data_IF_900852207021
#
_entry.id   IF_900852207021
#
_cell.length_a   1.000
_cell.length_b   1.000
_cell.length_c   1.000
_cell.angle_alpha   90.00
_cell.angle_beta   90.00
_cell.angle_gamma   90.00
#
_symmetry.space_group_name_H-M   'P 1'
#
loop_
_entity.id
_entity.type
_entity.pdbx_description
1 polymer ?
#
# COMPACT_ATOMS: atom_id res chain seq x y z
N UNK A 1 -17.15 2.21 11.06
CA UNK A 1 -16.72 2.11 9.41
C UNK A 1 -15.65 1.57 9.28
N UNK A 2 -14.91 0.75 8.74
CA UNK A 2 -13.39 0.42 8.30
C UNK A 2 -12.80 1.65 7.98
N UNK A 3 -11.49 1.92 8.03
CA UNK A 3 -10.96 2.67 8.05
C UNK A 3 -10.52 2.72 6.22
N UNK A 4 -10.52 4.21 5.32
CA UNK A 4 -10.64 4.13 4.26
C UNK A 4 -9.36 3.54 3.81
N UNK A 5 -9.40 3.29 2.15
CA UNK A 5 -8.56 2.65 1.48
C UNK A 5 -7.07 3.61 1.39
N UNK A 6 -5.95 3.04 1.85
CA UNK A 6 -4.95 3.98 1.75
C UNK A 6 -4.04 4.51 0.56
N UNK A 7 -4.36 5.70 0.25
CA UNK A 7 -3.74 6.60 -1.13
C UNK A 7 -2.55 7.14 -1.13
N UNK A 8 -1.47 6.61 -1.86
CA UNK A 8 -0.40 6.61 -1.91
C UNK A 8 0.01 7.66 -3.44
N UNK A 9 0.73 8.85 -3.71
CA UNK A 9 1.11 9.41 -4.55
C UNK A 9 1.96 8.61 -5.84
N UNK A 10 1.95 8.79 -7.10
CA UNK A 10 2.94 7.70 -7.65
C UNK A 10 2.78 8.09 -8.97
N UNK A 11 3.63 7.43 -9.93
CA UNK A 11 4.11 7.65 -10.93
C UNK A 11 4.08 6.34 -12.15
N UNK A 12 3.82 6.20 -12.84
CA UNK A 12 4.10 4.93 -13.65
C UNK A 12 4.78 5.58 -15.11
N UNK A 13 6.11 4.68 -15.25
CA UNK A 13 7.27 5.56 -16.33
C UNK A 13 7.97 4.81 -16.99
N UNK A 14 7.12 3.50 -18.01
CA UNK A 14 7.73 2.32 -19.42
C UNK A 14 7.40 1.49 -17.91
N UNK A 15 8.05 0.84 -17.66
CA UNK A 15 7.72 -0.42 -16.54
C UNK A 15 8.17 -0.58 -15.31
N UNK A 16 8.30 0.65 -14.99
CA UNK A 16 8.31 1.30 -13.54
C UNK A 16 7.34 2.00 -13.12
N UNK A 17 7.17 1.66 -11.35
CA UNK A 17 6.41 2.66 -10.94
C UNK A 17 7.31 2.69 -9.50
N UNK A 18 6.95 4.29 -9.36
CA UNK A 18 7.74 4.68 -8.48
C UNK A 18 6.77 5.75 -7.51
N UNK A 19 7.18 5.91 -6.48
CA UNK A 19 6.26 6.62 -5.16
C UNK A 19 7.61 8.24 -4.82
N UNK A 20 7.22 8.71 -5.55
CA UNK A 20 7.95 10.03 -5.23
C UNK A 20 9.76 9.57 -5.26
N UNK A 21 10.30 8.95 -5.98
CA UNK A 21 11.85 9.32 -6.67
C UNK A 21 12.59 8.25 -5.23
N UNK A 22 11.59 7.62 -4.38
CA UNK A 22 12.37 6.89 -3.46
C UNK A 22 12.10 5.30 -3.37
N UNK A 23 10.89 5.50 -4.04
CA UNK A 23 10.49 3.70 -4.13
C UNK A 23 10.25 3.48 -4.99
N UNK A 24 11.32 2.70 -6.08
CA UNK A 24 10.58 1.83 -7.34
C UNK A 24 10.65 0.51 -7.66
N UNK A 25 9.38 0.47 -8.00
CA UNK A 25 9.18 -0.95 -8.31
C UNK A 25 8.54 -1.39 -9.68
N UNK A 26 9.00 -2.70 -10.39
CA UNK A 26 8.97 -2.86 -11.94
C UNK A 26 7.39 -3.20 -11.73
N UNK A 27 6.99 -2.37 -12.90
CA UNK A 27 5.28 -2.75 -13.28
C UNK A 27 5.37 -4.06 -13.26
N UNK A 28 4.01 -4.69 -12.87
CA UNK A 28 3.17 -6.05 -12.35
C UNK A 28 2.75 -6.20 -13.47
N UNK A 29 2.15 -7.46 -13.89
CA UNK A 29 1.39 -8.01 -15.18
C UNK A 29 0.16 -7.40 -15.11
N UNK A 30 -0.67 -6.56 -14.02
CA UNK A 30 -1.91 -6.14 -14.16
C UNK A 30 -2.00 -4.40 -13.74
N UNK A 31 -0.85 -4.28 -14.31
CA UNK A 31 -0.69 -2.57 -13.99
C UNK A 31 -0.02 -2.43 -15.73
N UNK A 32 -0.22 -3.63 -16.34
CA UNK A 32 0.65 -3.11 -17.82
C UNK A 32 -0.30 -2.00 -18.75
N UNK A 33 -1.49 -2.60 -18.37
CA UNK A 33 -2.63 -1.74 -18.99
C UNK A 33 -3.06 -0.30 -19.12
N UNK A 34 -1.98 -0.05 -17.74
CA UNK A 34 -2.56 1.30 -17.31
C UNK A 34 -1.31 2.27 -17.96
N UNK A 35 -2.08 3.21 -18.75
CA UNK A 35 -0.74 3.66 -19.39
C UNK A 35 0.54 5.05 -19.11
N UNK A 36 1.58 5.22 -19.30
CA UNK A 36 2.17 6.01 -17.80
C UNK A 36 1.42 7.53 -17.64
N UNK A 37 2.05 7.91 -16.49
CA UNK A 37 1.88 9.30 -16.08
C UNK A 37 1.54 9.19 -14.39
N UNK A 38 0.95 9.90 -13.71
CA UNK A 38 0.89 10.56 -12.28
C UNK A 38 -0.49 9.92 -12.33
N UNK A 39 -0.86 9.03 -10.71
CA UNK A 39 -1.44 8.05 -10.58
C UNK A 39 -2.14 8.34 -8.86
N UNK A 40 -2.46 7.84 -7.99
CA UNK A 40 -2.33 7.83 -6.68
C UNK A 40 -3.09 6.24 -6.55
N UNK A 41 -2.18 5.65 -5.88
CA UNK A 41 -2.28 4.23 -5.69
C UNK A 41 -2.66 3.78 -4.46
N UNK A 42 -3.65 2.83 -4.11
CA UNK A 42 -4.22 2.63 -3.07
C UNK A 42 -3.77 1.21 -2.49
N UNK A 43 -4.15 1.20 -1.29
CA UNK A 43 -4.02 -0.31 -0.33
C UNK A 43 -4.67 -0.42 0.56
N UNK A 44 -5.48 -1.31 0.83
CA UNK A 44 -6.91 -1.38 2.26
C UNK A 44 -5.88 -2.00 3.01
N UNK A 45 -5.92 -1.19 4.27
CA UNK A 45 -5.48 -1.06 5.49
C UNK A 45 -5.37 -2.37 6.04
N UNK A 46 -5.78 -3.27 6.08
CA UNK A 46 -5.83 -4.77 6.13
C UNK A 46 -4.90 -5.74 5.05
N UNK A 47 -4.34 -5.26 3.96
CA UNK A 47 -3.63 -5.98 3.41
C UNK A 47 -1.82 -5.71 3.35
N UNK A 48 -2.08 -4.90 4.44
CA UNK A 48 -0.37 -4.04 4.90
C UNK A 48 0.16 -5.12 5.91
N UNK A 49 1.17 -5.37 5.86
CA UNK A 49 1.85 -5.96 6.44
C UNK A 49 3.73 -5.23 7.35
N UNK A 50 3.45 -6.15 8.85
CA UNK A 50 4.64 -5.96 9.37
C UNK A 50 5.90 -6.77 9.12
N UNK A 51 5.89 -7.63 8.41
CA UNK A 51 6.56 -8.71 7.89
C UNK A 51 6.23 -9.66 6.21
N UNK A 52 7.20 -9.20 5.51
CA UNK A 52 7.19 -9.74 4.35
C UNK A 52 6.29 -11.13 3.95
N UNK A 53 5.38 -11.09 2.85
CA UNK A 53 4.97 -12.28 2.51
C UNK A 53 5.36 -12.85 1.02
N UNK A 54 5.65 -11.78 -0.17
CA UNK A 54 5.57 -12.13 -1.14
C UNK A 54 7.16 -11.52 -1.24
N UNK A 55 8.06 -12.11 -2.58
CA UNK A 55 9.21 -11.51 -2.54
C UNK A 55 9.52 -9.95 -3.47
N UNK A 56 8.05 -9.93 -4.00
CA UNK A 56 7.98 -8.47 -4.69
C UNK A 56 7.05 -7.39 -3.66
N UNK A 57 6.92 -7.67 -2.08
CA UNK A 57 6.69 -6.59 -1.59
C UNK A 57 7.18 -5.82 -1.31
N UNK A 58 6.77 -4.78 -1.79
CA UNK A 58 7.33 -3.14 -0.98
C UNK A 58 7.71 -3.14 0.07
N UNK A 59 8.77 -2.81 0.61
CA UNK A 59 8.95 -2.04 2.09
C UNK A 59 9.10 -0.56 1.99
N UNK A 60 8.69 -0.47 2.53
CA UNK A 60 8.66 1.74 3.48
C UNK A 60 9.26 1.39 5.09
N UNK A 61 10.42 2.14 4.73
CA UNK A 61 10.26 2.99 6.35
C UNK A 61 9.55 4.21 6.63
N UNK A 62 8.96 3.63 7.87
CA UNK A 62 7.73 4.74 8.36
C UNK A 62 8.32 5.26 9.75
N UNK A 63 7.80 5.83 10.10
CA UNK A 63 7.29 6.53 11.79
C UNK A 63 5.72 5.99 12.13
N UNK A 64 5.91 5.82 13.18
CA UNK A 64 4.46 5.16 13.88
C UNK A 64 4.00 6.73 14.68
N UNK A 65 2.84 7.01 14.53
CA UNK A 65 2.01 8.43 14.86
C UNK A 65 1.12 8.03 15.82
N UNK A 66 0.31 6.84 15.82
CA UNK A 66 -0.23 6.26 16.85
C UNK A 66 -0.63 4.79 16.74
N UNK A 67 -1.29 3.82 17.84
CA UNK A 67 -1.48 2.57 17.87
C UNK A 67 -2.81 2.58 18.12
N UNK A 68 -4.04 2.90 18.05
CA UNK A 68 -4.96 2.35 18.30
C UNK A 68 -4.97 0.93 18.51
N UNK A 69 -5.85 0.20 19.62
CA UNK A 69 -5.97 -1.30 20.28
C UNK A 69 -7.53 -1.18 20.66
N UNK A 70 -8.00 -2.03 20.09
CA UNK A 70 -9.33 -2.38 19.49
C UNK A 70 -9.85 -3.59 19.84
N UNK A 71 -9.98 -4.05 21.06
CA UNK A 71 -10.45 -5.39 21.20
C UNK A 71 -9.15 -6.01 20.99
N UNK A 72 -9.50 -6.99 19.72
CA UNK A 72 -7.90 -7.93 19.41
C UNK A 72 -7.43 -7.29 18.48
N UNK A 73 -7.24 -6.18 17.69
CA UNK A 73 -7.06 -5.65 16.50
C UNK A 73 -6.72 -4.52 17.11
N UNK A 74 -5.36 -3.84 15.85
CA UNK A 74 -4.69 -2.72 16.36
C UNK A 74 -4.62 -1.95 14.72
N UNK A 75 -5.63 -0.62 14.85
CA UNK A 75 -5.30 0.40 13.99
C UNK A 75 -3.88 1.07 13.92
N UNK A 76 -2.74 0.69 12.89
CA UNK A 76 -1.56 0.99 13.42
C UNK A 76 -1.18 2.86 12.32
N UNK A 77 -1.41 3.87 12.63
CA UNK A 77 -1.33 5.10 11.94
C UNK A 77 0.25 5.16 12.11
N UNK A 78 0.78 5.08 10.59
CA UNK A 78 2.50 5.57 10.07
C UNK A 78 2.49 6.63 8.84
N UNK A 79 3.54 7.02 9.23
CA UNK A 79 3.97 8.01 8.08
C UNK A 79 5.20 8.03 7.65
N UNK A 80 5.21 8.41 6.27
CA UNK A 80 6.81 9.30 5.88
C UNK A 80 6.34 10.80 5.46
N UNK A 81 7.59 10.72 4.87
CA UNK A 81 7.53 12.44 4.43
C UNK A 81 6.78 12.43 3.24
N UNK A 82 6.18 11.68 2.58
CA UNK A 82 4.73 11.75 1.59
C UNK A 82 3.46 11.66 1.96
N UNK A 83 2.93 10.56 2.67
CA UNK A 83 1.72 10.08 3.15
C UNK A 83 1.89 9.38 3.96
N UNK A 84 0.60 9.21 4.62
CA UNK A 84 0.53 8.72 5.85
C UNK A 84 -0.72 7.42 5.44
N UNK A 85 -0.40 6.26 6.32
CA UNK A 85 -0.67 5.22 5.95
C UNK A 85 -1.42 4.63 7.44
N UNK A 86 -2.67 3.62 7.33
CA UNK A 86 -3.46 2.82 7.84
C UNK A 86 -3.05 1.45 7.78
N UNK A 87 -2.35 0.80 9.11
CA UNK A 87 -2.45 -0.84 8.94
C UNK A 87 -3.71 -1.35 9.77
N UNK A 88 -4.25 -2.04 9.38
CA UNK A 88 -5.29 -3.29 9.90
C UNK A 88 -4.69 -4.31 10.19
N UNK A 89 -4.35 -4.42 11.40
CA UNK A 89 -3.60 -5.71 12.46
C UNK A 89 -4.55 -6.55 12.67
N UNK A 90 -4.49 -7.86 12.64
CA UNK A 90 -4.77 -8.88 13.82
C UNK A 90 -4.10 -8.63 15.28
N UNK A 91 -4.84 -9.01 16.19
CA UNK A 91 -3.78 -9.06 17.56
C UNK A 91 -3.95 -7.75 17.96
N UNK A 92 -2.83 -7.80 19.18
CA UNK A 92 -2.24 -6.32 19.79
C UNK A 92 -1.01 -6.24 19.62
N UNK A 93 -0.74 -5.03 18.83
CA UNK A 93 0.40 -4.98 18.51
C UNK A 93 0.64 -3.04 19.32
N UNK A 94 1.47 -3.00 20.28
CA UNK A 94 1.66 -1.84 20.95
C UNK A 94 3.29 -1.31 20.51
N UNK A 95 2.84 -0.07 20.06
CA UNK A 95 4.28 1.07 19.43
C UNK A 95 4.35 2.39 20.03
N UNK A 96 5.22 2.38 20.10
CA UNK A 96 5.65 4.28 20.89
C UNK A 96 4.99 4.78 19.72
N UNK A 97 4.93 5.83 20.06
CA UNK A 97 4.80 7.09 19.04
C UNK A 97 6.21 7.75 18.79
N UNK A 98 6.37 7.41 17.56
CA UNK A 98 7.66 7.97 16.95
C UNK A 98 8.65 6.38 16.55
N UNK A 99 8.39 5.86 16.93
CA UNK A 99 9.08 4.26 16.36
C UNK A 99 9.20 4.01 15.39
N UNK A 100 10.47 4.15 14.58
CA UNK A 100 11.08 3.75 13.26
C UNK A 100 10.41 2.17 12.80
N UNK A 101 9.72 2.02 11.89
CA UNK A 101 9.44 0.46 11.26
C UNK A 101 9.19 0.19 10.21
N UNK A 102 8.98 -0.84 9.62
CA UNK A 102 8.93 -1.16 8.41
C UNK A 102 7.51 -1.83 8.35
N UNK A 103 6.90 -1.27 6.97
CA UNK A 103 5.78 -1.93 6.78
C UNK A 103 5.97 -2.50 5.32
N UNK A 104 5.26 -3.44 5.04
CA UNK A 104 5.32 -4.21 3.57
C UNK A 104 4.31 -3.92 2.60
N UNK A 105 3.98 -3.75 1.56
CA UNK A 105 3.06 -3.21 0.81
C UNK A 105 2.97 -5.08 -0.77
N UNK A 106 1.47 -5.15 -0.60
CA UNK A 106 2.13 -6.52 -2.11
C UNK A 106 1.56 -5.77 -2.76
N UNK A 107 2.44 -5.77 -4.07
CA UNK A 107 2.13 -4.91 -5.00
C UNK A 107 0.88 -5.54 -6.37
N UNK A 108 1.12 -6.88 -5.83
CA UNK A 108 -0.12 -7.43 -6.21
C UNK A 108 -1.59 -7.43 -6.05
N UNK A 109 -2.20 -6.19 -5.20
CA UNK A 109 -3.14 -5.64 -4.14
C UNK A 109 -3.21 -4.49 -4.56
N UNK A 110 -2.85 -3.22 -5.50
CA UNK A 110 -2.43 -2.28 -5.62
C UNK A 110 -4.12 -1.28 -6.24
N UNK A 111 -4.52 -0.82 -5.97
CA UNK A 111 -5.36 -0.21 -7.30
C UNK A 111 -4.53 1.30 -7.36
N UNK A 112 -5.40 1.39 -8.66
CA UNK A 112 -4.62 2.70 -9.50
C UNK A 112 -5.99 3.55 -9.34
N UNK A 113 -5.61 5.20 -8.83
CA UNK A 113 -6.75 6.15 -9.56
C UNK A 113 -6.02 7.11 -10.06
N UNK A 114 -6.84 7.82 -10.76
CA UNK A 114 -6.71 8.67 -11.55
C UNK A 114 -6.42 9.81 -10.13
N UNK A 115 -5.57 11.37 -10.60
CA UNK A 115 -5.61 12.48 -9.98
C UNK A 115 -6.90 12.97 -9.68
N UNK A 116 -8.13 12.82 -9.97
CA UNK A 116 -9.38 13.02 -9.64
C UNK A 116 -10.44 11.72 -8.55
N UNK A 117 -9.64 10.75 -8.49
CA UNK A 117 -10.56 9.78 -8.12
C UNK A 117 -11.08 8.90 -8.24
N UNK A 118 -10.95 8.79 -9.78
CA UNK A 118 -11.71 7.82 -10.46
C UNK A 118 -10.89 6.47 -10.53
N UNK A 119 -11.20 5.57 -10.44
CA UNK A 119 -10.70 4.02 -10.54
C UNK A 119 -10.59 3.74 -11.99
N UNK A 120 -8.98 3.56 -11.97
CA UNK A 120 -8.59 2.97 -13.39
C UNK A 120 -8.16 1.59 -13.39
N UNK A 121 -7.56 1.07 -12.57
CA UNK A 121 -7.37 -0.74 -12.06
C UNK A 121 -7.43 -0.71 -10.55
N UNK A 122 -8.77 -2.03 -10.97
CA UNK A 122 -8.51 -2.59 -9.76
C UNK A 122 -7.43 -4.06 -9.54
N UNK A 123 -6.69 -4.45 -8.39
CA UNK A 123 -6.59 -5.80 -8.44
C UNK A 123 -7.11 -6.71 -8.66
N UNK A 124 -6.06 -7.56 -9.65
CA UNK A 124 -7.07 -8.35 -11.01
C UNK A 124 -7.49 -9.54 -9.70
N UNK A 125 -9.02 -10.09 -10.09
CA UNK A 125 -9.14 -11.45 -9.12
C UNK A 125 -8.23 -12.46 -10.13
N UNK A 126 -6.97 -12.57 -9.82
CA UNK A 126 -6.44 -13.60 -10.51
C UNK A 126 -7.36 -14.98 -10.16
N UNK A 127 -7.88 -14.74 -11.06
CA UNK A 127 -8.91 -16.06 -10.72
C UNK A 127 -7.93 -17.20 -11.75
N UNK A 128 -7.68 -18.06 -11.24
CA UNK A 128 -7.68 -19.37 -12.23
C UNK A 128 -7.95 -19.51 -13.48
N UNK A 129 -7.28 -18.85 -14.71
CA UNK A 129 -7.90 -18.92 -15.70
C UNK A 129 -8.11 -20.48 -15.87
N UNK A 130 -8.94 -20.87 -16.55
CA UNK A 130 -9.32 -21.93 -16.94
C UNK A 130 -9.28 -21.81 -18.11
N UNK A 131 -8.26 -22.26 -18.93
CA UNK A 131 -7.99 -22.15 -20.46
C UNK A 131 -8.77 -23.18 -20.97
#
# INVERSE_FOLDING_TARGET
>A
PPPPINLMPGRIDGNEVSFANFVHFPLNVDLRAVGDGEYRFGVRPSHLSLVPSNDDDLELAVTVELAEISGSETFLHVRNELFSLVLHLPGVHAYDVDASIRVYIPTHKLFVFDQQGGLIQAPGLRMARVA
#
